data_IF_718461388031
#
_entry.id   IF_718461388031
#
_cell.length_a   1.000
_cell.length_b   1.000
_cell.length_c   1.000
_cell.angle_alpha   90.00
_cell.angle_beta   90.00
_cell.angle_gamma   90.00
#
_symmetry.space_group_name_H-M   'P 1'
#
loop_
_entity.id
_entity.type
_entity.pdbx_description
1 polymer ?
#
# COMPACT_ATOMS: atom_id res chain seq x y z
N UNK A 1 -37.72 -20.18 31.43
CA UNK A 1 -37.00 -20.64 29.57
C UNK A 1 -36.76 -19.57 29.08
N UNK A 2 -35.24 -19.09 29.75
CA UNK A 2 -35.02 -17.99 28.78
C UNK A 2 -33.73 -18.04 27.74
N UNK A 3 -34.07 -17.63 26.83
CA UNK A 3 -32.70 -18.51 25.60
C UNK A 3 -31.38 -17.63 25.85
N UNK A 4 -30.15 -18.62 26.21
CA UNK A 4 -29.02 -18.15 26.86
C UNK A 4 -28.01 -16.98 25.46
N UNK A 5 -27.56 -16.54 25.61
CA UNK A 5 -26.11 -15.96 24.50
C UNK A 5 -25.52 -16.73 23.78
N UNK A 6 -25.62 -16.20 22.89
CA UNK A 6 -24.47 -16.51 21.61
C UNK A 6 -23.21 -16.37 21.84
N UNK A 7 -22.47 -17.27 22.14
CA UNK A 7 -20.99 -17.53 22.32
C UNK A 7 -20.80 -17.54 20.68
N UNK A 8 -19.46 -16.40 20.55
CA UNK A 8 -18.84 -16.12 19.16
C UNK A 8 -17.63 -17.23 19.17
N UNK A 9 -17.61 -18.27 18.43
CA UNK A 9 -16.72 -18.99 18.54
C UNK A 9 -15.91 -18.45 17.34
N UNK A 10 -14.49 -18.51 17.10
CA UNK A 10 -13.58 -18.56 15.95
C UNK A 10 -14.30 -19.37 14.78
N UNK A 11 -14.80 -18.78 13.58
CA UNK A 11 -14.82 -19.38 12.40
C UNK A 11 -13.63 -19.00 11.47
N UNK A 12 -12.38 -19.69 12.01
CA UNK A 12 -11.14 -19.99 10.63
C UNK A 12 -12.01 -19.87 9.50
N UNK A 13 -11.80 -19.28 8.06
CA UNK A 13 -12.27 -19.03 7.22
C UNK A 13 -11.03 -20.04 6.46
N UNK A 14 -11.15 -21.10 6.32
CA UNK A 14 -10.35 -22.43 5.51
C UNK A 14 -10.67 -21.83 4.16
N UNK A 15 -9.99 -21.28 3.39
CA UNK A 15 -9.62 -20.62 2.00
C UNK A 15 -9.29 -21.94 1.32
N UNK A 16 -10.38 -22.14 0.44
CA UNK A 16 -9.68 -23.52 -0.93
C UNK A 16 -8.60 -23.14 -1.05
N UNK A 17 -7.63 -24.61 -2.04
CA UNK A 17 -6.40 -24.22 -2.66
C UNK A 17 -6.60 -23.11 -3.77
N UNK A 18 -6.15 -22.06 -4.09
CA UNK A 18 -6.46 -21.88 -5.74
C UNK A 18 -5.74 -22.72 -6.72
N UNK A 19 -6.47 -23.68 -7.95
CA UNK A 19 -6.02 -24.29 -8.72
C UNK A 19 -5.11 -23.33 -10.09
N UNK A 20 -3.56 -23.55 -10.16
CA UNK A 20 -2.73 -23.24 -10.59
C UNK A 20 -3.66 -23.92 -12.33
N UNK A 21 -4.06 -23.17 -12.96
CA UNK A 21 -4.45 -23.19 -14.83
C UNK A 21 -2.83 -22.73 -14.97
N UNK A 22 -2.60 -24.20 -15.70
CA UNK A 22 -0.67 -24.21 -15.91
C UNK A 22 -1.72 -24.11 -17.44
N UNK A 23 -2.21 -23.19 -18.13
CA UNK A 23 -2.08 -23.14 -19.88
C UNK A 23 -0.71 -23.26 -20.56
N UNK A 24 -0.35 -24.72 -20.75
CA UNK A 24 0.92 -25.14 -21.41
C UNK A 24 0.06 -25.09 -22.69
N UNK A 25 0.92 -24.20 -23.74
CA UNK A 25 0.92 -24.27 -25.09
C UNK A 25 2.15 -24.77 -26.00
N UNK A 26 2.32 -26.11 -26.28
CA UNK A 26 2.79 -26.58 -27.22
C UNK A 26 2.82 -25.94 -28.15
N UNK A 27 3.86 -25.34 -28.90
CA UNK A 27 4.18 -25.13 -30.36
C UNK A 27 4.74 -26.13 -30.55
N UNK A 28 4.47 -26.81 -31.43
CA UNK A 28 5.10 -27.95 -32.60
C UNK A 28 6.02 -27.09 -34.25
N UNK A 29 7.72 -27.31 -33.96
CA UNK A 29 7.83 -26.50 -35.34
C UNK A 29 7.05 -26.31 -36.29
N UNK A 30 7.13 -25.24 -37.29
CA UNK A 30 7.13 -25.82 -39.05
C UNK A 30 6.18 -24.56 -39.77
N UNK A 31 6.77 -23.83 -40.23
CA UNK A 31 6.41 -22.76 -41.24
C UNK A 31 5.20 -21.68 -41.18
N UNK A 32 6.23 -20.59 -41.45
CA UNK A 32 5.59 -18.94 -42.39
C UNK A 32 4.04 -19.33 -42.60
N UNK A 33 3.96 -18.42 -42.06
CA UNK A 33 2.89 -16.80 -42.70
C UNK A 33 1.22 -16.75 -42.70
N UNK A 34 0.84 -15.88 -42.26
CA UNK A 34 -0.24 -15.17 -42.79
C UNK A 34 -0.40 -14.20 -42.06
N UNK A 35 -0.72 -13.04 -42.84
CA UNK A 35 -0.76 -11.45 -42.48
C UNK A 35 -2.46 -11.11 -41.50
N UNK A 36 -2.79 -11.31 -40.79
CA UNK A 36 -4.09 -10.64 -40.64
C UNK A 36 -4.47 -9.65 -39.77
N UNK A 37 -4.78 -8.24 -40.53
CA UNK A 37 -5.27 -7.20 -39.96
C UNK A 37 -5.95 -6.93 -38.77
N UNK A 38 -6.10 -6.98 -37.46
CA UNK A 38 -6.92 -6.54 -36.66
C UNK A 38 -6.50 -4.61 -36.53
N UNK A 39 -7.69 -3.71 -36.80
CA UNK A 39 -7.73 -2.51 -36.36
C UNK A 39 -7.91 -2.36 -34.88
N UNK A 40 -7.28 -1.88 -34.20
CA UNK A 40 -7.07 -1.31 -32.76
C UNK A 40 -6.15 -0.13 -32.94
N UNK A 41 -6.82 1.18 -33.07
CA UNK A 41 -6.59 2.38 -33.21
C UNK A 41 -5.51 2.96 -31.96
N UNK A 42 -4.37 3.47 -32.03
CA UNK A 42 -3.14 4.18 -31.92
C UNK A 42 -1.97 3.78 -30.25
N UNK A 43 -1.18 2.84 -31.40
CA UNK A 43 -0.32 2.94 -30.55
C UNK A 43 1.11 3.34 -31.45
N UNK A 44 1.64 4.40 -31.72
CA UNK A 44 2.82 4.82 -32.48
C UNK A 44 3.91 4.46 -30.84
N UNK A 45 4.55 3.41 -31.05
CA UNK A 45 5.76 3.22 -30.32
C UNK A 45 7.08 3.30 -31.28
N UNK A 46 7.69 4.67 -30.85
CA UNK A 46 9.18 4.90 -31.67
C UNK A 46 10.14 4.24 -30.87
N UNK A 47 10.83 3.43 -31.72
CA UNK A 47 12.11 2.96 -31.19
C UNK A 47 13.09 3.46 -31.65
N UNK A 48 14.03 4.13 -31.08
CA UNK A 48 15.22 4.49 -32.05
C UNK A 48 16.62 3.64 -31.46
N UNK A 49 16.93 2.82 -32.13
CA UNK A 49 17.71 1.97 -32.35
C UNK A 49 19.35 2.43 -32.14
N UNK A 50 20.09 2.75 -30.37
CA UNK A 50 21.08 3.17 -30.38
C UNK A 50 21.61 1.62 -29.86
N UNK A 51 22.48 0.99 -30.12
CA UNK A 51 23.37 -0.38 -29.74
C UNK A 51 23.09 -1.28 -28.71
N UNK A 52 23.69 -2.38 -28.05
CA UNK A 52 23.57 -3.30 -27.42
C UNK A 52 23.27 -2.93 -26.07
N UNK A 53 22.41 -2.21 -25.45
CA UNK A 53 21.84 -2.40 -24.39
C UNK A 53 20.64 -2.31 -23.99
N UNK A 54 20.12 -2.54 -22.63
CA UNK A 54 18.97 -2.93 -22.27
C UNK A 54 17.96 -2.10 -22.67
N UNK A 55 16.90 -2.53 -23.34
CA UNK A 55 15.99 -1.26 -23.61
C UNK A 55 14.96 -1.18 -22.36
N UNK A 56 15.15 0.37 -22.33
CA UNK A 56 14.33 0.66 -21.23
C UNK A 56 13.06 1.65 -21.89
N UNK A 57 11.74 1.53 -21.46
CA UNK A 57 10.92 2.29 -22.03
C UNK A 57 11.27 3.76 -21.65
N UNK A 58 11.17 4.72 -22.48
CA UNK A 58 11.30 6.21 -22.37
C UNK A 58 9.73 6.78 -22.48
N UNK A 59 9.53 6.70 -20.61
CA UNK A 59 8.19 7.51 -20.57
C UNK A 59 8.33 8.64 -20.47
N UNK A 60 6.43 9.24 -21.38
CA UNK A 60 6.81 10.64 -21.36
C UNK A 60 5.14 10.35 -20.45
N UNK A 61 5.25 10.90 -19.90
CA UNK A 61 3.36 11.31 -18.98
C UNK A 61 2.64 11.88 -20.00
N UNK A 62 1.71 11.51 -20.31
CA UNK A 62 0.77 12.00 -20.98
C UNK A 62 -0.13 13.10 -19.86
N UNK A 63 -0.25 14.15 -19.66
CA UNK A 63 -0.63 14.89 -18.69
C UNK A 63 -2.59 14.82 -18.98
N UNK A 64 -2.64 13.94 -17.45
CA UNK A 64 -4.39 13.76 -17.61
C UNK A 64 -5.02 15.29 -17.14
N UNK A 65 -6.27 15.36 -17.84
CA UNK A 65 -7.50 16.31 -17.35
C UNK A 65 -7.42 15.87 -16.18
N UNK A 66 -7.75 17.24 -15.36
CA UNK A 66 -8.63 17.13 -13.63
C UNK A 66 -9.88 16.81 -13.53
N UNK A 67 -9.78 15.71 -12.65
CA UNK A 67 -11.58 15.17 -12.09
C UNK A 67 -12.49 16.90 -12.52
N UNK A 68 -13.40 16.03 -12.91
CA UNK A 68 -15.05 16.81 -13.24
C UNK A 68 -15.24 17.47 -12.09
N UNK A 69 -15.73 19.10 -12.08
CA UNK A 69 -15.85 19.79 -10.86
C UNK A 69 -16.84 19.12 -9.77
N UNK A 70 -16.62 18.51 -8.97
CA UNK A 70 -17.69 18.02 -7.95
C UNK A 70 -17.35 17.08 -6.77
N UNK A 71 -17.21 18.16 -5.63
CA UNK A 71 -16.54 17.59 -4.50
C UNK A 71 -15.17 18.40 -4.23
N UNK A 72 -14.67 18.83 -3.11
CA UNK A 72 -13.60 19.85 -3.23
C UNK A 72 -12.56 19.12 -1.93
N UNK A 73 -12.90 17.32 -2.04
CA UNK A 73 -12.07 16.90 -1.43
C UNK A 73 -11.05 15.77 -2.01
N UNK A 74 -10.04 15.63 -1.73
CA UNK A 74 -8.99 15.44 -2.83
C UNK A 74 -8.73 13.93 -2.61
N UNK A 75 -8.56 13.20 -3.78
CA UNK A 75 -8.56 11.77 -3.99
C UNK A 75 -7.12 11.69 -3.67
N UNK A 76 -6.10 12.16 -2.69
CA UNK A 76 -5.16 11.94 -2.75
C UNK A 76 -3.96 12.89 -1.45
N UNK A 77 -3.58 12.44 -0.50
CA UNK A 77 -2.48 12.98 0.62
C UNK A 77 -1.31 13.01 0.13
N UNK A 78 -0.40 13.93 0.23
CA UNK A 78 0.45 14.14 0.09
C UNK A 78 1.47 13.98 0.90
N UNK A 79 2.21 13.27 1.74
CA UNK A 79 3.20 13.64 3.14
C UNK A 79 4.43 14.56 2.70
N UNK A 80 4.61 15.67 3.63
CA UNK A 80 5.24 16.66 3.65
C UNK A 80 7.00 16.28 3.50
N UNK A 81 7.17 15.13 4.10
CA UNK A 81 8.42 14.49 4.39
C UNK A 81 9.22 14.71 2.83
N UNK A 82 8.06 14.14 1.75
CA UNK A 82 8.69 14.10 0.39
C UNK A 82 8.79 14.99 -0.10
N UNK A 83 8.09 16.51 0.51
CA UNK A 83 7.48 17.90 -0.79
C UNK A 83 8.83 18.28 -1.44
N UNK A 84 10.07 18.05 -0.69
CA UNK A 84 11.10 18.56 -1.47
C UNK A 84 12.15 17.45 -2.07
N UNK A 85 12.29 16.28 -2.12
CA UNK A 85 13.13 15.14 -2.56
C UNK A 85 12.24 14.94 -4.06
N UNK A 86 12.53 15.59 -5.48
CA UNK A 86 12.48 15.78 -6.52
C UNK A 86 12.47 14.39 -7.07
N UNK A 87 13.37 13.14 -6.33
CA UNK A 87 13.70 11.81 -6.69
C UNK A 87 12.65 10.61 -6.01
N UNK A 88 11.68 11.23 -5.30
CA UNK A 88 10.67 10.78 -4.76
C UNK A 88 9.29 11.17 -4.84
N UNK A 89 8.00 10.47 -5.45
CA UNK A 89 6.59 10.46 -5.63
C UNK A 89 6.09 9.82 -4.64
N UNK A 90 5.51 10.26 -3.75
CA UNK A 90 4.70 9.45 -2.86
C UNK A 90 3.31 10.24 -2.17
N UNK A 91 2.33 9.48 -2.04
CA UNK A 91 0.86 9.92 -1.03
C UNK A 91 0.22 8.60 -0.77
N UNK A 92 -0.56 8.91 0.09
CA UNK A 92 -1.72 8.06 -0.01
C UNK A 92 -3.57 8.69 -0.28
N UNK A 93 -4.20 7.74 -0.85
CA UNK A 93 -5.56 7.65 -1.07
C UNK A 93 -6.15 7.75 -0.24
N UNK A 94 -7.29 8.84 -0.32
CA UNK A 94 -8.69 8.50 0.48
C UNK A 94 -9.37 8.31 -0.51
N UNK A 95 -10.91 7.67 0.30
CA UNK A 95 -11.48 7.12 -0.59
C UNK A 95 -12.74 8.08 -1.52
N UNK A 96 -11.85 9.14 -2.13
CA UNK A 96 -13.02 10.15 -2.92
C UNK A 96 -12.20 9.93 -4.37
N UNK A 97 -12.94 9.97 -5.25
CA UNK A 97 -12.68 10.46 -6.65
C UNK A 97 -12.23 9.24 -7.76
N UNK A 98 -12.79 7.88 -6.96
CA UNK A 98 -13.50 6.40 -7.67
C UNK A 98 -14.96 6.41 -7.79
N UNK A 99 -14.89 5.06 -8.26
CA UNK A 99 -16.32 4.62 -9.37
C UNK A 99 -16.80 3.45 -8.65
N UNK A 100 -16.67 3.13 -7.31
CA UNK A 100 -16.75 1.82 -7.04
C UNK A 100 -18.24 2.89 -6.18
N UNK A 101 -19.29 1.60 -5.93
CA UNK A 101 -20.32 1.95 -5.08
C UNK A 101 -20.45 1.21 -3.86
N UNK A 102 -21.83 1.35 -3.22
CA UNK A 102 -21.96 0.88 -1.59
C UNK A 102 -21.41 -0.43 -1.35
N UNK A 103 -20.78 -1.04 -0.04
CA UNK A 103 -20.10 -0.60 0.41
C UNK A 103 -18.77 0.05 0.48
N UNK A 104 -18.25 0.53 -0.81
CA UNK A 104 -16.88 0.45 -1.47
C UNK A 104 -16.77 1.80 -1.70
N UNK A 105 -18.07 2.94 -1.68
CA UNK A 105 -17.89 4.11 -2.29
C UNK A 105 -16.34 4.94 -2.15
N UNK A 106 -15.64 5.78 -2.87
CA UNK A 106 -16.13 5.57 -4.08
C UNK A 106 -14.44 4.77 -4.58
N UNK A 107 -13.40 5.25 -4.61
CA UNK A 107 -11.91 4.93 -4.79
C UNK A 107 -11.52 3.85 -3.74
N UNK A 108 -12.33 2.55 -4.32
CA UNK A 108 -11.49 1.23 -3.54
C UNK A 108 -10.34 1.19 -5.00
N UNK A 109 -9.12 0.59 -4.13
CA UNK A 109 -7.84 -0.19 -4.49
C UNK A 109 -8.12 -1.38 -4.16
N UNK A 110 -8.79 -2.04 -3.28
CA UNK A 110 -8.91 -3.28 -2.86
C UNK A 110 -9.19 -4.79 -4.10
N UNK A 111 -8.50 -5.30 -4.26
CA UNK A 111 -8.88 -6.51 -5.08
C UNK A 111 -9.75 -7.39 -4.27
N UNK A 112 -9.42 -7.76 -2.91
CA UNK A 112 -9.59 -8.85 -2.28
C UNK A 112 -11.00 -8.76 -1.18
N UNK A 113 -11.76 -7.68 -1.54
CA UNK A 113 -12.98 -7.11 -0.67
C UNK A 113 -14.07 -7.25 -0.72
N UNK A 114 -14.19 -7.58 -2.01
CA UNK A 114 -15.58 -8.45 -2.94
C UNK A 114 -16.07 -6.92 -3.61
N UNK A 115 -15.48 -6.46 -3.92
CA UNK A 115 -15.81 -5.08 -5.17
C UNK A 115 -15.95 -5.58 -6.50
N UNK A 116 -16.94 -4.52 -7.58
CA UNK A 116 -16.90 -5.14 -8.99
C UNK A 116 -14.95 -4.77 -9.30
N UNK A 117 -14.71 -5.61 -9.90
CA UNK A 117 -13.17 -5.84 -10.60
C UNK A 117 -13.11 -4.69 -11.48
N UNK A 118 -13.77 -4.52 -12.50
CA UNK A 118 -14.10 -3.23 -13.56
C UNK A 118 -14.02 -2.05 -12.73
N UNK A 119 -14.77 -1.70 -11.81
CA UNK A 119 -14.18 -0.23 -10.47
C UNK A 119 -12.98 0.03 -10.16
N UNK A 120 -12.36 -1.57 -9.81
CA UNK A 120 -11.40 -1.96 -9.02
C UNK A 120 -9.88 -1.02 -9.70
N UNK A 121 -10.54 -1.90 -11.20
CA UNK A 121 -8.97 -1.06 -12.20
C UNK A 121 -9.29 0.32 -12.63
N UNK A 122 -10.57 0.90 -12.56
CA UNK A 122 -10.18 2.51 -12.84
C UNK A 122 -9.88 2.99 -12.11
N UNK A 123 -10.48 2.15 -10.90
CA UNK A 123 -9.67 3.42 -9.53
C UNK A 123 -8.40 3.12 -9.23
N UNK A 124 -7.58 1.83 -9.53
CA UNK A 124 -6.14 1.99 -9.72
C UNK A 124 -5.71 2.40 -10.54
N UNK A 125 -6.18 2.90 -12.07
CA UNK A 125 -5.72 3.63 -12.80
C UNK A 125 -5.79 5.01 -12.55
N UNK A 126 -6.54 5.91 -11.45
CA UNK A 126 -7.27 7.17 -11.31
C UNK A 126 -6.06 7.85 -10.31
N UNK A 127 -6.22 6.30 -9.66
CA UNK A 127 -5.03 6.69 -8.15
C UNK A 127 -3.13 6.70 -8.88
N UNK A 128 -3.27 5.81 -9.92
CA UNK A 128 -1.89 5.78 -10.30
C UNK A 128 -1.08 7.31 -11.29
N UNK A 129 -2.48 7.98 -12.14
CA UNK A 129 -2.55 8.87 -12.73
C UNK A 129 -2.35 10.04 -11.70
N UNK A 130 -3.02 9.87 -10.18
CA UNK A 130 -2.63 11.46 -9.95
C UNK A 130 -1.54 11.32 -9.35
N UNK A 131 -0.73 9.94 -8.90
CA UNK A 131 0.83 9.84 -8.74
C UNK A 131 1.61 9.84 -9.92
N UNK A 132 0.87 10.27 -11.36
CA UNK A 132 2.19 10.17 -12.18
C UNK A 132 2.76 8.88 -12.90
N UNK A 133 1.97 8.00 -12.36
CA UNK A 133 2.53 6.67 -12.77
C UNK A 133 1.25 5.61 -13.12
N UNK A 134 1.94 4.90 -14.39
CA UNK A 134 0.96 4.07 -15.05
C UNK A 134 0.63 2.87 -14.54
N UNK A 135 -0.31 2.99 -13.99
CA UNK A 135 -0.69 1.12 -13.29
C UNK A 135 0.09 -0.01 -14.09
N UNK A 136 0.40 -0.26 -15.34
CA UNK A 136 1.23 -1.50 -15.38
C UNK A 136 2.82 -1.39 -14.70
N UNK A 137 2.78 -0.48 -14.18
CA UNK A 137 4.05 -0.52 -12.87
C UNK A 137 3.86 -0.37 -11.56
N UNK A 138 2.52 -0.98 -11.33
CA UNK A 138 2.46 -1.45 -9.93
C UNK A 138 2.86 -2.77 -9.26
N UNK A 139 3.40 -2.31 -7.99
CA UNK A 139 3.54 -3.47 -7.59
C UNK A 139 3.33 -3.69 -5.86
N UNK A 140 2.59 -4.63 -5.79
CA UNK A 140 1.44 -4.78 -3.91
C UNK A 140 1.57 -6.00 -3.21
N UNK A 141 2.19 -5.82 -2.30
CA UNK A 141 1.82 -6.73 -1.42
C UNK A 141 0.42 -7.83 -1.02
N UNK A 142 0.32 -9.41 -1.17
CA UNK A 142 -0.52 -10.15 -0.76
C UNK A 142 -0.26 -10.12 0.92
N UNK A 143 -0.92 -9.08 1.41
CA UNK A 143 -0.42 -8.65 3.01
C UNK A 143 -1.06 -9.72 3.47
N UNK A 144 -0.69 -10.47 4.66
CA UNK A 144 -1.02 -11.27 5.77
C UNK A 144 -1.05 -10.86 6.89
N UNK A 145 -0.47 -9.96 7.43
CA UNK A 145 -0.06 -9.22 8.60
C UNK A 145 1.02 -9.85 9.43
N UNK A 146 1.84 -10.35 8.19
CA UNK A 146 2.97 -10.82 9.05
C UNK A 146 4.24 -9.75 8.85
N UNK A 147 5.27 -10.68 8.86
CA UNK A 147 6.49 -9.52 8.85
C UNK A 147 7.74 -9.96 8.10
N UNK A 148 7.14 -10.05 6.84
CA UNK A 148 7.95 -11.01 5.43
C UNK A 148 8.12 -9.48 4.72
N UNK A 149 9.36 -9.27 4.27
CA UNK A 149 9.74 -8.27 3.52
C UNK A 149 10.05 -8.86 1.93
N UNK A 150 9.94 -8.24 1.41
CA UNK A 150 10.50 -8.80 0.00
C UNK A 150 10.86 -7.53 -1.22
N UNK A 151 12.29 -7.76 -1.71
CA UNK A 151 12.89 -6.74 -2.50
C UNK A 151 12.14 -7.19 -4.06
N UNK A 152 11.77 -6.10 -4.68
CA UNK A 152 11.12 -6.67 -6.01
C UNK A 152 11.67 -5.53 -7.21
N UNK A 153 11.73 -6.45 -8.43
CA UNK A 153 12.24 -5.32 -9.29
C UNK A 153 11.38 -5.28 -10.41
N UNK A 154 10.65 -5.77 -10.90
CA UNK A 154 9.26 -5.70 -11.64
C UNK A 154 7.98 -5.54 -11.00
N UNK A 155 6.77 -5.09 -12.11
CA UNK A 155 5.11 -5.02 -11.62
C UNK A 155 5.00 -6.23 -11.12
N UNK A 156 4.02 -6.40 -9.87
CA UNK A 156 3.66 -7.65 -9.76
C UNK A 156 2.77 -7.70 -8.62
N UNK A 157 1.84 -8.49 -8.15
CA UNK A 157 1.27 -8.74 -6.75
C UNK A 157 2.20 -9.97 -6.42
N UNK A 158 2.51 -9.90 -5.19
CA UNK A 158 3.93 -10.18 -4.66
C UNK A 158 3.06 -10.99 -2.97
N UNK A 159 3.01 -12.49 -3.65
CA UNK A 159 1.94 -13.33 -2.31
C UNK A 159 2.86 -13.54 -1.03
N UNK A 160 1.87 -13.49 -0.28
CA UNK A 160 2.42 -13.54 1.60
C UNK A 160 3.62 -12.54 1.69
N UNK A 161 3.67 -11.44 2.00
CA UNK A 161 4.44 -10.50 2.30
C UNK A 161 3.70 -9.02 3.19
N UNK A 162 3.98 -8.32 3.76
CA UNK A 162 3.56 -7.03 4.24
C UNK A 162 4.77 -6.34 3.78
N UNK A 163 5.67 -6.58 3.40
CA UNK A 163 6.58 -4.95 2.96
C UNK A 163 7.66 -5.33 2.18
N UNK A 164 7.52 -4.27 0.99
CA UNK A 164 8.06 -4.13 -0.21
C UNK A 164 8.96 -3.46 -0.27
N UNK A 165 10.79 -3.46 -0.87
CA UNK A 165 11.67 -2.61 -1.22
C UNK A 165 12.48 -2.79 -2.41
N UNK A 166 12.34 -1.52 -3.36
CA UNK A 166 12.63 -1.44 -4.94
C UNK A 166 14.16 -0.61 -4.73
N UNK A 167 15.17 -0.59 -5.50
CA UNK A 167 15.61 -0.20 -6.18
C UNK A 167 15.20 0.81 -7.88
N UNK A 168 14.22 -0.49 -8.23
CA UNK A 168 14.21 -0.18 -10.05
C UNK A 168 13.21 1.36 -10.03
N UNK A 169 13.77 2.33 -10.38
CA UNK A 169 12.88 3.55 -10.60
C UNK A 169 11.71 3.27 -11.42
N UNK A 170 11.01 4.19 -11.03
CA UNK A 170 9.61 4.20 -11.75
C UNK A 170 8.44 2.73 -11.56
N UNK A 171 9.26 2.07 -10.56
CA UNK A 171 8.32 0.81 -10.00
C UNK A 171 7.37 1.83 -9.06
N UNK A 172 5.86 1.53 -8.46
CA UNK A 172 5.11 1.88 -7.66
C UNK A 172 4.97 0.90 -6.93
N UNK A 173 5.61 1.09 -5.50
CA UNK A 173 4.97 0.10 -4.54
C UNK A 173 3.67 0.56 -3.67
N UNK A 174 2.39 -0.08 -3.47
CA UNK A 174 1.63 0.36 -2.97
C UNK A 174 1.43 -0.91 -1.85
N UNK A 175 0.90 -0.13 -0.91
CA UNK A 175 0.37 -0.96 0.86
C UNK A 175 -1.13 -1.24 0.57
N UNK A 176 -2.20 -1.58 0.68
CA UNK A 176 -3.75 -2.04 0.76
C UNK A 176 -3.93 -1.33 2.38
N UNK A 177 -4.42 -0.45 3.00
CA UNK A 177 -4.85 -0.30 4.15
C UNK A 177 -6.28 0.47 4.36
N UNK A 178 -6.93 -0.33 5.65
CA UNK A 178 -8.44 -0.21 6.41
C UNK A 178 -7.72 0.08 7.50
N UNK A 179 -7.65 1.19 8.56
CA UNK A 179 -7.29 1.37 10.02
C UNK A 179 -5.89 1.18 10.21
N UNK A 180 -4.87 -0.31 9.24
CA UNK A 180 -3.25 -0.82 9.77
C UNK A 180 -2.69 1.10 9.30
N UNK A 181 -1.91 0.61 9.75
CA UNK A 181 -0.62 1.87 9.03
C UNK A 181 -0.19 1.36 7.75
N UNK A 182 0.05 2.58 6.23
CA UNK A 182 0.88 1.99 5.70
C UNK A 182 2.44 2.64 5.92
N UNK A 183 3.54 2.33 5.93
CA UNK A 183 4.62 2.89 6.56
C UNK A 183 5.76 2.92 4.81
N UNK A 184 5.74 4.26 4.57
CA UNK A 184 6.60 4.33 3.11
C UNK A 184 7.84 4.96 3.49
N UNK A 185 9.01 4.46 3.20
CA UNK A 185 10.22 4.19 3.27
C UNK A 185 11.11 5.08 2.01
N UNK A 186 11.94 5.91 2.06
CA UNK A 186 12.49 6.34 0.79
C UNK A 186 14.34 7.16 1.59
N UNK A 187 15.01 5.98 0.88
CA UNK A 187 16.99 6.74 0.95
C UNK A 187 16.93 7.42 -0.53
N UNK A 188 16.64 8.64 -0.83
CA UNK A 188 17.24 9.37 -1.67
C UNK A 188 18.63 9.50 -2.49
N UNK A 189 19.28 9.34 -1.58
CA UNK A 189 21.00 9.42 -1.83
C UNK A 189 20.92 8.23 -2.55
N UNK A 190 20.82 6.76 -1.85
CA UNK A 190 21.09 5.69 -2.38
C UNK A 190 19.70 4.56 -3.49
N UNK A 191 19.23 5.50 -3.71
CA UNK A 191 17.95 5.31 -4.92
C UNK A 191 17.14 3.73 -4.42
N UNK A 192 17.14 4.05 -2.93
CA UNK A 192 15.93 2.77 -2.63
C UNK A 192 15.00 3.03 -1.92
N UNK A 193 13.76 2.62 -2.09
CA UNK A 193 12.70 3.10 -1.52
C UNK A 193 12.24 1.69 -0.90
N UNK A 194 11.20 1.23 -0.16
CA UNK A 194 10.03 0.48 0.66
C UNK A 194 9.13 1.15 0.96
N UNK A 195 8.27 0.19 0.92
CA UNK A 195 6.72 0.53 2.01
C UNK A 195 6.46 -0.73 2.64
N UNK A 196 5.56 -0.82 3.47
CA UNK A 196 5.03 -1.87 4.37
C UNK A 196 4.11 -1.69 5.26
N UNK A 197 3.31 -2.35 5.27
CA UNK A 197 1.93 -2.73 6.17
C UNK A 197 2.16 -3.34 7.51
N UNK A 198 1.97 -1.97 8.20
CA UNK A 198 2.05 -2.51 9.68
C UNK A 198 0.77 -2.31 10.29
N UNK A 199 0.10 -3.68 10.61
CA UNK A 199 -0.97 -3.72 11.41
C UNK A 199 -0.27 -4.29 12.60
N UNK A 200 -1.52 -4.35 13.72
CA UNK A 200 -0.56 -4.97 15.20
C UNK A 200 0.37 -6.16 14.92
N UNK A 201 -0.40 -6.85 14.36
CA UNK A 201 0.68 -8.24 14.32
C UNK A 201 1.73 -7.89 13.49
N UNK A 202 1.99 -7.38 12.77
CA UNK A 202 3.34 -6.85 11.75
C UNK A 202 3.86 -6.09 12.62
N UNK A 203 2.99 -4.90 13.58
CA UNK A 203 4.26 -4.27 14.25
C UNK A 203 4.71 -4.71 15.23
N UNK A 204 4.29 -5.27 16.42
CA UNK A 204 4.81 -6.48 17.42
C UNK A 204 5.88 -7.10 16.88
N UNK A 205 5.67 -7.90 15.69
CA UNK A 205 7.05 -8.83 14.64
C UNK A 205 7.89 -7.43 14.21
N UNK A 206 7.93 -6.61 14.37
CA UNK A 206 9.08 -5.48 13.97
C UNK A 206 8.93 -5.42 12.45
N UNK A 207 8.16 -4.95 11.70
CA UNK A 207 7.76 -4.69 10.39
C UNK A 207 8.30 -3.77 9.47
N UNK A 208 8.11 -2.78 10.15
CA UNK A 208 8.76 -1.39 10.10
C UNK A 208 11.04 -1.56 9.96
N UNK A 209 11.15 -2.23 10.80
CA UNK A 209 12.45 -2.12 11.19
C UNK A 209 13.08 -3.29 10.53
N UNK A 210 12.31 -4.42 9.89
CA UNK A 210 12.73 -5.17 9.06
C UNK A 210 12.81 -4.57 7.69
N UNK A 211 11.74 -3.42 7.18
CA UNK A 211 11.71 -3.26 5.77
C UNK A 211 13.38 -2.15 5.69
N UNK A 212 13.41 -1.52 6.51
CA UNK A 212 14.62 -0.47 7.42
C UNK A 212 15.89 -1.34 6.72
N UNK A 213 16.00 -2.66 7.45
CA UNK A 213 17.55 -3.47 7.04
C UNK A 213 17.09 -4.21 5.77
N UNK A 214 15.87 -4.97 4.94
CA UNK A 214 15.93 -4.82 3.53
C UNK A 214 15.91 -3.87 2.97
N UNK A 215 16.13 -2.93 2.99
CA UNK A 215 16.79 -1.55 2.06
C UNK A 215 18.06 -1.20 2.27
N UNK A 216 18.63 -1.30 3.61
CA UNK A 216 20.52 -1.67 4.02
C UNK A 216 20.87 -2.53 3.36
N UNK A 217 20.45 -4.08 3.04
CA UNK A 217 20.65 -5.21 2.32
C UNK A 217 20.74 -4.36 0.85
N UNK A 218 19.93 -3.69 0.48
CA UNK A 218 19.74 -3.18 -1.20
C UNK A 218 20.87 -1.64 -1.23
N UNK A 219 21.60 -1.18 -0.24
CA UNK A 219 22.19 0.06 -0.24
C UNK A 219 21.93 1.32 0.27
N UNK A 220 20.76 1.23 0.93
CA UNK A 220 20.51 1.82 1.92
C UNK A 220 20.86 2.49 2.85
N UNK A 221 21.26 4.01 3.95
CA UNK A 221 21.90 4.29 4.59
C UNK A 221 20.76 4.25 5.66
N UNK A 222 20.62 3.99 7.08
CA UNK A 222 19.63 3.97 7.55
C UNK A 222 19.47 5.63 8.11
N UNK A 223 20.34 6.29 8.45
CA UNK A 223 20.25 7.92 8.74
C UNK A 223 20.40 8.78 7.69
N UNK A 224 19.81 8.04 6.28
CA UNK A 224 19.58 8.92 4.92
C UNK A 224 18.24 8.46 4.43
N UNK A 225 17.32 7.85 5.38
CA UNK A 225 15.98 7.30 4.77
C UNK A 225 14.93 8.30 5.71
N UNK A 226 13.99 8.61 4.51
CA UNK A 226 12.78 9.41 5.49
C UNK A 226 11.98 8.63 5.51
N UNK A 227 10.71 8.96 6.00
CA UNK A 227 9.69 7.93 6.41
C UNK A 227 8.25 8.94 6.74
N UNK A 228 7.83 8.27 6.15
CA UNK A 228 6.05 8.49 6.92
C UNK A 228 5.14 7.58 6.92
N UNK A 229 4.46 7.86 8.30
CA UNK A 229 3.62 6.61 8.93
C UNK A 229 2.12 7.58 8.26
N UNK A 230 1.30 6.53 7.27
CA UNK A 230 0.11 7.39 6.93
C UNK A 230 -1.15 7.10 8.10
N UNK A 231 -2.38 7.43 7.59
CA UNK A 231 -3.94 7.52 8.27
C UNK A 231 -3.41 6.51 8.55
N UNK A 232 -3.85 5.70 10.31
CA UNK A 232 -4.38 4.55 10.37
C UNK A 232 -5.02 5.02 11.47
N UNK A 233 -5.51 4.27 12.62
CA UNK A 233 -6.19 4.10 13.71
C UNK A 233 -5.54 5.17 14.97
N UNK A 234 -5.60 6.04 15.55
CA UNK A 234 -5.29 6.95 16.41
C UNK A 234 -5.48 6.05 17.73
N UNK A 235 -4.70 6.72 18.19
CA UNK A 235 -4.23 6.22 20.09
C UNK A 235 -5.79 5.78 20.79
N UNK A 236 -6.57 7.12 20.72
CA UNK A 236 -7.83 7.25 20.64
C UNK A 236 -8.80 6.45 20.67
N UNK A 237 -8.70 5.74 18.67
CA UNK A 237 -9.52 4.93 18.53
C UNK A 237 -9.25 3.31 18.37
N UNK A 238 -7.47 3.39 18.64
CA UNK A 238 -7.39 1.59 18.97
C UNK A 238 -7.46 1.25 19.99
N UNK A 239 -8.50 0.99 20.29
CA UNK A 239 -8.95 0.04 21.87
C UNK A 239 -8.68 -1.79 20.97
N UNK A 240 -8.12 -2.20 22.11
CA UNK A 240 -7.87 -3.37 21.95
C UNK A 240 -7.91 -4.61 23.12
N UNK A 241 -7.78 -5.77 22.81
CA UNK A 241 -7.63 -6.50 24.23
C UNK A 241 -6.47 -6.57 24.83
N UNK A 242 -6.49 -6.86 26.85
CA UNK A 242 -5.56 -6.91 26.90
C UNK A 242 -4.32 -8.07 26.73
N UNK A 243 -4.76 -8.96 25.96
CA UNK A 243 -3.82 -9.49 25.75
C UNK A 243 -2.98 -9.16 24.20
N UNK A 244 -3.88 -8.12 23.31
CA UNK A 244 -2.59 -7.22 22.49
C UNK A 244 -2.02 -6.40 23.02
N UNK A 245 -2.73 -5.77 23.98
CA UNK A 245 -2.12 -4.62 24.86
C UNK A 245 -1.05 -5.06 25.16
N UNK A 246 -0.49 -6.51 25.92
CA UNK A 246 0.51 -6.89 26.53
C UNK A 246 1.75 -7.04 25.74
N UNK A 247 1.59 -7.41 24.12
CA UNK A 247 2.58 -7.21 23.13
C UNK A 247 3.11 -5.97 23.24
N UNK A 248 2.61 -4.67 23.59
CA UNK A 248 3.03 -3.79 23.47
C UNK A 248 4.59 -3.32 24.41
N UNK A 249 4.72 -2.37 24.17
CA UNK A 249 5.78 -1.61 25.27
C UNK A 249 4.93 -0.75 25.81
N UNK A 250 4.46 -0.90 27.13
CA UNK A 250 3.82 0.07 27.95
C UNK A 250 3.84 1.76 27.84
N UNK A 251 5.17 2.44 26.92
CA UNK A 251 5.25 3.61 26.81
C UNK A 251 4.75 3.82 25.66
N UNK A 252 3.63 3.04 24.66
CA UNK A 252 2.60 2.97 23.77
C UNK A 252 1.43 2.71 23.54
N UNK A 253 1.27 2.19 25.39
CA UNK A 253 -0.20 1.86 25.70
C UNK A 253 -0.62 2.79 26.57
N UNK A 254 -1.64 3.13 26.37
CA UNK A 254 -2.90 3.83 27.12
C UNK A 254 -3.99 3.18 27.74
N UNK A 255 -4.08 3.63 28.80
CA UNK A 255 -5.06 2.96 30.00
C UNK A 255 -5.55 4.51 30.38
N UNK A 256 -6.87 4.62 29.31
CA UNK A 256 -7.78 6.04 30.08
C UNK A 256 -8.82 5.99 31.02
N UNK A 257 -8.62 6.97 32.33
CA UNK A 257 -9.57 6.78 32.91
C UNK A 257 -11.09 6.02 32.93
N UNK A 258 -11.67 5.00 32.98
CA UNK A 258 -12.94 4.96 33.02
C UNK A 258 -13.09 4.18 31.45
N UNK A 259 -12.18 3.96 30.85
CA UNK A 259 -12.34 2.67 29.98
C UNK A 259 -11.96 1.47 30.49
N UNK A 260 -12.94 0.89 29.31
CA UNK A 260 -12.72 -0.89 29.91
C UNK A 260 -11.81 -1.83 29.69
N UNK A 261 -11.32 -0.96 28.48
CA UNK A 261 -9.84 -1.89 27.24
C UNK A 261 -9.24 -0.51 27.09
N UNK A 262 -7.62 -1.20 26.94
CA UNK A 262 -6.57 -0.53 26.52
C UNK A 262 -6.55 -0.06 25.81
N UNK A 263 -5.46 1.38 25.06
CA UNK A 263 -5.67 1.44 23.54
C UNK A 263 -4.45 1.54 23.38
N UNK A 264 -3.79 1.06 22.20
CA UNK A 264 -2.09 1.36 21.41
C UNK A 264 -2.31 2.31 20.93
N UNK A 265 -0.55 2.96 21.14
CA UNK A 265 -0.51 3.98 20.00
C UNK A 265 0.26 3.22 18.78
N UNK A 266 -0.76 2.86 17.70
CA UNK A 266 0.28 2.47 16.97
C UNK A 266 1.54 2.85 16.09
N UNK A 267 1.10 4.65 15.53
CA UNK A 267 2.11 5.59 14.87
C UNK A 267 3.14 5.43 15.74
N UNK A 268 3.03 6.19 17.57
CA UNK A 268 4.23 6.23 18.50
C UNK A 268 4.78 4.54 18.32
N UNK A 269 4.13 3.53 18.75
CA UNK A 269 4.89 2.33 18.32
C UNK A 269 5.93 2.29 16.88
N UNK A 270 5.20 2.57 16.22
CA UNK A 270 6.12 2.45 14.24
C UNK A 270 7.08 3.83 14.72
N UNK A 271 7.05 4.19 15.16
CA UNK A 271 8.28 5.82 15.51
C UNK A 271 9.21 5.27 16.12
N UNK A 272 9.04 4.62 17.23
CA UNK A 272 9.63 3.93 18.21
C UNK A 272 10.78 3.22 17.23
N UNK A 273 10.02 2.11 16.91
CA UNK A 273 10.69 1.05 15.71
C UNK A 273 11.40 1.46 14.68
N UNK A 274 11.35 2.70 13.95
CA UNK A 274 11.48 2.95 13.00
C UNK A 274 13.26 4.20 13.14
N UNK A 275 13.11 4.88 14.83
CA UNK A 275 14.15 5.31 15.38
C UNK A 275 15.35 4.37 16.07
N UNK A 276 15.19 3.40 16.79
CA UNK A 276 15.67 2.22 16.91
C UNK A 276 16.08 1.11 15.68
N UNK A 277 15.83 1.46 14.51
CA UNK A 277 16.20 1.03 13.19
C UNK A 277 17.30 1.69 12.46
N UNK A 278 17.49 3.01 13.44
CA UNK A 278 18.04 4.09 12.79
C UNK A 278 18.15 5.60 11.62
N UNK A 279 16.71 5.48 11.89
CA UNK A 279 16.22 6.49 11.00
C UNK A 279 15.79 7.82 12.22
N UNK A 280 16.62 9.36 11.67
CA UNK A 280 16.45 9.82 12.23
C UNK A 280 14.94 10.73 13.08
N UNK A 281 14.52 11.23 13.63
CA UNK A 281 13.26 11.24 14.49
C UNK A 281 13.11 12.36 14.09
N UNK A 282 13.75 13.42 13.34
CA UNK A 282 13.53 14.49 12.63
C UNK A 282 12.96 13.86 10.80
N UNK A 283 13.07 13.18 10.60
CA UNK A 283 13.19 12.42 9.29
C UNK A 283 12.29 11.38 9.35
N UNK A 284 11.12 11.07 10.43
CA UNK A 284 9.85 10.76 10.59
C UNK A 284 8.56 11.35 10.83
N UNK A 285 8.01 11.49 9.49
CA UNK A 285 6.53 12.09 9.57
C UNK A 285 5.53 10.79 9.69
N UNK A 286 4.28 10.83 10.76
CA UNK A 286 3.82 10.53 11.16
C UNK A 286 2.19 11.05 10.63
N UNK A 287 0.96 10.76 9.92
CA UNK A 287 0.03 11.62 9.71
C UNK A 287 -0.79 11.76 11.00
N UNK A 288 -1.34 12.62 11.16
CA UNK A 288 -2.30 12.88 12.30
C UNK A 288 -3.58 12.48 12.47
N UNK A 289 -4.25 11.82 11.27
CA UNK A 289 -5.53 11.38 10.37
C UNK A 289 -5.92 10.22 11.28
N UNK A 290 -7.00 10.01 11.33
CA UNK A 290 -7.56 8.66 11.81
C UNK A 290 -8.60 8.14 10.88
N UNK A 291 -8.40 6.81 10.66
CA UNK A 291 -9.21 6.58 9.72
C UNK A 291 -10.68 5.85 9.90
N UNK A 292 -10.91 6.03 11.28
CA UNK A 292 -12.31 5.72 12.33
C UNK A 292 -12.62 6.97 12.31
N UNK A 293 -12.42 8.02 13.10
CA UNK A 293 -13.10 9.13 13.11
C UNK A 293 -13.11 10.09 11.87
N UNK A 294 -11.98 9.80 10.93
CA UNK A 294 -12.24 10.54 9.19
C UNK A 294 -13.00 9.60 8.44
N UNK A 295 -13.80 8.61 8.78
CA UNK A 295 -14.26 7.86 7.99
C UNK A 295 -15.29 8.45 6.41
N UNK A 296 -15.32 9.75 7.34
CA UNK A 296 -15.90 10.30 5.58
C UNK A 296 -14.68 10.88 4.24
N UNK A 297 -13.20 10.65 4.68
CA UNK A 297 -11.99 10.85 3.81
C UNK A 297 -11.67 9.41 4.03
N UNK A 298 -11.47 7.93 4.96
CA UNK A 298 -11.20 7.19 4.81
C UNK A 298 -12.13 6.18 4.78
N UNK A 299 -11.62 4.85 4.22
CA UNK A 299 -12.12 3.84 4.54
C UNK A 299 -11.40 2.63 5.89
N UNK A 300 -12.60 2.76 7.07
CA UNK A 300 -12.45 2.02 7.96
C UNK A 300 -13.30 0.76 8.08
N UNK A 301 -11.82 -0.46 8.35
CA UNK A 301 -12.63 -1.67 8.92
C UNK A 301 -13.49 -1.61 10.08
N UNK A 302 -13.22 -1.19 10.82
CA UNK A 302 -13.80 -0.62 12.51
C UNK A 302 -15.18 -0.08 11.92
N UNK A 303 -15.06 1.36 11.26
CA UNK A 303 -16.26 2.39 11.07
C UNK A 303 -17.45 1.02 10.89
N UNK A 304 -16.22 0.74 9.65
CA UNK A 304 -17.79 0.11 8.85
C UNK A 304 -18.71 -1.24 9.39
N UNK A 305 -18.20 -1.95 10.31
CA UNK A 305 -18.88 -3.00 10.78
C UNK A 305 -18.89 -4.05 10.32
N UNK A 306 -18.23 -3.97 8.96
CA UNK A 306 -18.42 -4.89 7.46
C UNK A 306 -17.89 -4.66 6.82
N UNK A 307 -18.34 -5.36 5.57
CA UNK A 307 -17.16 -4.76 4.40
C UNK A 307 -17.24 -3.05 3.79
N UNK A 308 -15.76 -2.79 3.29
CA UNK A 308 -15.52 -1.57 3.01
C UNK A 308 -14.14 -1.60 1.88
N UNK A 309 -14.04 -0.56 1.85
CA UNK A 309 -12.85 -0.41 0.81
C UNK A 309 -11.23 -0.45 1.17
N UNK A 310 -10.17 -0.27 0.53
CA UNK A 310 -8.79 -0.37 1.24
C UNK A 310 -8.46 1.10 0.28
N UNK A 311 -8.07 1.87 0.62
CA UNK A 311 -6.83 2.62 0.23
C UNK A 311 -5.70 2.32 0.64
N UNK A 312 -4.68 2.84 -0.71
CA UNK A 312 -2.90 2.72 -0.83
C UNK A 312 -2.07 4.02 -0.29
N UNK A 313 -1.31 3.33 0.70
CA UNK A 313 -0.16 4.51 0.53
C UNK A 313 0.97 4.26 -0.08
N UNK A 314 1.72 4.73 -0.79
CA UNK A 314 2.56 4.30 -2.26
C UNK A 314 3.47 5.23 -2.23
N UNK A 315 4.59 4.87 -2.87
CA UNK A 315 5.84 5.63 -3.25
C UNK A 315 6.14 4.73 -4.49
N UNK A 316 7.12 5.60 -4.79
CA UNK A 316 7.95 5.25 -6.21
C UNK A 316 9.88 6.32 -6.49
N UNK A 317 10.27 6.05 -6.87
CA UNK A 317 11.41 6.62 -7.17
C UNK A 317 11.25 6.87 -8.60
N UNK A 318 11.95 8.58 -8.56
CA UNK A 318 11.62 8.89 -10.15
C UNK A 318 13.37 9.12 -10.68
N UNK A 319 13.28 9.32 -12.07
CA UNK A 319 14.97 9.24 -12.50
C UNK A 319 14.75 11.38 -12.61
#
# INVERSE_FOLDING_TARGET
MGPGPWSKEDRVCECPPFEVIEDVYTTREGDRGCIGRGHCANRFVCFRLIGPTRLFPVYRPRIVPPPAPGTNRSPLLRPRIFAHVPSVTAGMSTRHGGVSGPPYDTLNLGRHVGDTASCVEENRRRFCASLQTDPAWLATAGQVHGSTVRVIDAPRYEPFCDGLVTTTPGLLLAIAVADCAPVLLADPKHEVVGACHAGWRGTVRQIAAKTVAAMADCGAVPAQIRAYVGPCLSRTAFEVGPEVAAEFDDAVVARPQGADRPHVDLKAALHRQLEAAGVPGDAIEASPRCTLQDADDFFSYRAADGPTGRMFGALVLRH
#
